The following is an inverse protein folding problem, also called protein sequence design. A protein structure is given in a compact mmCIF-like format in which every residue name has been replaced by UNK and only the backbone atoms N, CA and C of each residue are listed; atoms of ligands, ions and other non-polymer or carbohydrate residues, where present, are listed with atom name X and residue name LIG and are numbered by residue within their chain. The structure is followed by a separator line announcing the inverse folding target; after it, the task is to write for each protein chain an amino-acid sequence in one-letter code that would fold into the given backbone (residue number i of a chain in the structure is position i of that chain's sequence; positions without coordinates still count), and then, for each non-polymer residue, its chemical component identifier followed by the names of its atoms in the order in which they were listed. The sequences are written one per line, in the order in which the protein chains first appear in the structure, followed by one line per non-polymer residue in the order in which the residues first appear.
data_IF_686044826803
#
_entry.id   IF_686044826803
#
_cell.length_a   1.000
_cell.length_b   1.000
_cell.length_c   1.000
_cell.angle_alpha   90.00
_cell.angle_beta   90.00
_cell.angle_gamma   90.00
#
_symmetry.space_group_name_H-M   'P 1'
#
loop_
_entity.id
_entity.type
_entity.pdbx_description
1 polymer ?
#
# COMPACT_ATOMS: atom_id res chain seq x y z
N UNK A 1 -11.96 5.96 -16.31
CA UNK A 1 -11.24 5.26 -15.89
C UNK A 1 -10.12 6.45 -14.72
N UNK A 2 -10.12 5.71 -13.50
CA UNK A 2 -9.38 6.40 -12.32
C UNK A 2 -8.06 6.31 -12.90
N UNK A 3 -7.27 7.14 -13.01
CA UNK A 3 -6.19 7.68 -13.69
C UNK A 3 -4.59 6.36 -12.43
N UNK A 4 -4.23 5.57 -12.39
CA UNK A 4 -3.29 5.13 -11.27
C UNK A 4 -2.40 5.99 -10.58
N UNK A 5 -2.08 6.97 -9.69
CA UNK A 5 -0.79 7.81 -9.68
C UNK A 5 0.31 6.73 -9.26
N UNK A 6 1.42 7.39 -9.61
CA UNK A 6 2.67 7.06 -9.72
C UNK A 6 3.00 6.52 -7.77
N UNK A 7 2.43 6.96 -6.87
CA UNK A 7 2.54 6.48 -5.33
C UNK A 7 1.60 5.29 -5.49
N UNK A 8 0.19 4.93 -5.98
CA UNK A 8 -0.18 3.71 -6.03
C UNK A 8 0.84 2.96 -6.57
N UNK A 9 0.88 2.80 -7.94
CA UNK A 9 2.23 1.89 -8.56
C UNK A 9 3.66 0.99 -7.39
N UNK A 10 3.98 2.71 -6.67
CA UNK A 10 4.44 2.47 -6.14
C UNK A 10 4.55 1.27 -4.50
N UNK A 11 3.26 1.68 -4.18
CA UNK A 11 2.75 0.92 -3.17
C UNK A 11 2.35 -0.95 -3.16
N UNK A 12 2.20 -1.28 -4.34
CA UNK A 12 1.64 -2.25 -5.04
C UNK A 12 3.51 -3.01 -5.49
N UNK A 13 4.40 -1.97 -5.71
CA UNK A 13 5.53 -3.00 -5.91
C UNK A 13 5.96 -3.37 -4.96
N UNK A 14 5.91 -2.06 -3.92
CA UNK A 14 6.42 -2.70 -2.20
C UNK A 14 5.57 -3.71 -1.73
N UNK A 15 4.50 -3.99 -2.20
CA UNK A 15 3.60 -5.24 -1.33
C UNK A 15 4.08 -6.65 -2.02
N UNK A 16 4.01 -6.74 -3.78
CA UNK A 16 4.77 -7.56 -4.47
C UNK A 16 6.51 -8.25 -4.14
N UNK A 17 6.98 -6.98 -3.70
CA UNK A 17 8.37 -7.53 -3.81
C UNK A 17 8.47 -7.97 -1.92
N UNK A 18 7.61 -7.66 -1.27
CA UNK A 18 7.99 -7.73 0.11
C UNK A 18 6.92 -8.53 0.79
N UNK A 19 6.20 -8.93 0.19
CA UNK A 19 4.84 -9.90 0.52
C UNK A 19 3.77 -8.97 1.34
N UNK A 20 2.91 -9.60 2.43
CA UNK A 20 1.90 -9.36 3.18
C UNK A 20 2.87 -8.17 4.72
N UNK A 21 1.92 -7.37 4.42
CA UNK A 21 2.46 -5.50 5.57
C UNK A 21 1.18 -5.19 5.96
N UNK A 22 1.99 -4.25 6.98
CA UNK A 22 0.81 -3.58 8.03
C UNK A 22 1.30 -1.90 7.14
N UNK A 23 -0.23 -1.34 7.30
CA UNK A 23 -0.10 -0.04 6.48
C UNK A 23 1.15 0.82 7.25
N UNK A 24 1.91 0.47 8.73
CA UNK A 24 2.94 1.39 9.45
C UNK A 24 4.59 0.87 8.92
N UNK A 25 4.58 -0.81 8.51
CA UNK A 25 5.40 -1.39 7.31
C UNK A 25 5.88 -0.69 5.77
N UNK A 26 4.34 -0.70 5.32
CA UNK A 26 4.42 0.15 3.98
C UNK A 26 5.19 1.76 4.33
N UNK A 27 4.60 2.26 5.31
CA UNK A 27 5.26 3.89 4.94
C UNK A 27 6.56 4.11 5.69
N UNK A 28 6.97 2.68 6.36
CA UNK A 28 8.47 2.44 6.61
C UNK A 28 9.08 2.59 5.31
N UNK A 29 8.86 1.42 4.41
CA UNK A 29 9.47 0.82 3.31
C UNK A 29 9.62 2.21 2.20
N UNK A 30 8.69 3.07 2.64
CA UNK A 30 8.15 4.26 1.20
C UNK A 30 9.40 5.15 1.97
N UNK A 31 9.64 5.65 3.40
CA UNK A 31 10.36 6.56 4.26
C UNK A 31 12.01 5.67 3.22
N UNK A 32 12.39 4.79 3.65
CA UNK A 32 14.00 4.38 2.85
C UNK A 32 14.29 4.55 1.46
N UNK A 33 13.00 4.34 0.94
CA UNK A 33 13.19 4.38 -0.52
C UNK A 33 13.29 6.00 -0.87
N UNK A 34 13.16 6.98 0.59
CA UNK A 34 13.56 8.33 0.00
C UNK A 34 12.55 9.25 -0.66
N UNK A 35 11.14 8.30 -1.09
CA UNK A 35 10.24 8.96 -1.88
C UNK A 35 9.49 9.86 -1.55
N UNK A 36 8.90 10.75 -1.81
CA UNK A 36 8.20 12.15 -0.97
C UNK A 36 7.07 11.47 -1.34
N UNK A 37 6.11 10.47 0.05
CA UNK A 37 4.60 10.34 -0.67
C UNK A 37 4.25 11.51 -0.56
N UNK A 38 3.07 12.15 -1.28
CA UNK A 38 2.48 13.60 -1.23
C UNK A 38 1.55 13.23 -0.15
N UNK A 39 1.11 12.07 -0.44
CA UNK A 39 -0.25 11.60 0.80
C UNK A 39 0.42 9.86 1.70
N UNK A 40 -0.15 10.48 2.21
CA UNK A 40 -0.03 8.70 3.68
C UNK A 40 -0.24 7.37 2.84
N UNK A 41 0.52 6.17 2.98
CA UNK A 41 0.13 5.12 2.45
C UNK A 41 -1.50 4.77 2.76
N UNK A 42 -1.81 4.98 3.87
CA UNK A 42 -3.11 4.83 4.62
C UNK A 42 -4.23 5.55 3.72
N UNK A 43 -4.29 6.43 2.90
CA UNK A 43 -5.15 6.86 1.90
C UNK A 43 -5.59 6.15 0.83
N UNK A 44 -4.31 6.05 0.46
CA UNK A 44 -4.18 5.14 -0.81
C UNK A 44 -4.47 3.47 -1.06
N UNK A 45 -4.76 2.61 0.40
CA UNK A 45 -4.63 1.18 0.29
C UNK A 45 -6.52 0.98 0.51
N UNK A 46 -7.41 1.74 0.78
CA UNK A 46 -8.31 1.63 0.59
C UNK A 46 -8.81 1.64 -0.67
N UNK A 47 -8.55 2.39 -1.27
CA UNK A 47 -8.83 2.91 -2.58
C UNK A 47 -8.23 1.65 -3.28
N UNK A 48 -7.14 1.13 -3.39
CA UNK A 48 -6.33 0.15 -3.88
C UNK A 48 -7.27 -0.93 -4.10
N UNK A 49 -7.84 -1.21 -2.54
CA UNK A 49 -8.25 -2.83 -2.32
C UNK A 49 -9.64 -2.38 -2.79
N UNK A 50 -10.43 -0.78 -2.96
CA UNK A 50 -11.76 -1.30 -3.65
C UNK A 50 -11.77 -1.83 -4.95
N UNK A 51 -10.88 -1.13 -5.55
CA UNK A 51 -10.51 -1.24 -7.28
C UNK A 51 -9.90 -2.53 -7.63
N UNK A 52 -9.53 -3.37 -6.59
CA UNK A 52 -9.00 -4.90 -6.02
C UNK A 52 -7.36 -5.34 -6.92
N UNK A 53 -6.38 -4.04 -6.77
CA UNK A 53 -5.25 -3.82 -7.17
C UNK A 53 -4.32 -4.94 -5.88
N UNK A 54 -5.20 -4.69 -4.54
CA UNK A 54 -4.75 -5.12 -3.30
C UNK A 54 -5.88 -6.41 -2.44
N UNK A 55 -5.36 -6.93 -2.08
CA UNK A 55 -6.20 -7.68 -0.31
C UNK A 55 -5.73 -6.85 0.59
N UNK A 56 -6.70 -7.16 1.68
CA UNK A 56 -6.39 -6.68 2.87
C UNK A 56 -7.54 -7.08 3.93
N UNK A 57 -7.43 -7.28 5.07
CA UNK A 57 -7.58 -7.74 6.26
C UNK A 57 -7.16 -7.28 7.54
N UNK A 58 -8.26 -7.00 8.46
CA UNK A 58 -8.02 -6.42 9.76
C UNK A 58 -7.86 -7.50 10.53
N UNK A 59 -6.80 -7.69 11.07
CA UNK A 59 -6.31 -8.88 12.16
C UNK A 59 -5.46 -8.60 13.22
N UNK A 60 -5.62 -8.67 14.26
CA UNK A 60 -4.73 -8.23 15.38
C UNK A 60 -4.55 -6.70 16.04
N UNK A 61 -5.59 -6.00 15.77
CA UNK A 61 -5.84 -4.45 15.25
C UNK A 61 -4.64 -3.62 14.72
N UNK A 62 -4.65 -4.28 13.85
CA UNK A 62 -4.03 -3.90 11.89
C UNK A 62 -4.76 -4.12 11.16
N UNK A 63 -4.65 -3.40 10.20
CA UNK A 63 -4.87 -3.79 8.61
C UNK A 63 -3.08 -4.46 7.98
N UNK A 64 -3.46 -5.18 7.57
CA UNK A 64 -2.76 -6.48 6.45
C UNK A 64 -2.99 -6.27 5.40
N UNK A 65 -2.20 -5.78 4.17
CA UNK A 65 -2.33 -5.80 3.08
C UNK A 65 -1.56 -6.64 2.61
N UNK A 66 -1.89 -7.29 1.25
CA UNK A 66 -0.83 -7.80 -0.24
C UNK A 66 -1.33 -8.14 -1.13
N UNK A 67 -0.80 -8.47 -2.77
CA UNK A 67 -1.36 -8.38 -3.66
C UNK A 67 -1.36 -10.03 -3.39
N UNK A 68 -2.21 -10.39 -4.42
CA UNK A 68 -2.43 -11.71 -4.79
C UNK A 68 -1.25 -12.52 -5.69
#
# INVERSE_FOLDING_TARGET
MSEMTDEAEFVIDILKGKGKMTTTQIEDAIKVQGIACRDAASRFLPGLKAQGFIKGEFKNKTWMWWVD
#
